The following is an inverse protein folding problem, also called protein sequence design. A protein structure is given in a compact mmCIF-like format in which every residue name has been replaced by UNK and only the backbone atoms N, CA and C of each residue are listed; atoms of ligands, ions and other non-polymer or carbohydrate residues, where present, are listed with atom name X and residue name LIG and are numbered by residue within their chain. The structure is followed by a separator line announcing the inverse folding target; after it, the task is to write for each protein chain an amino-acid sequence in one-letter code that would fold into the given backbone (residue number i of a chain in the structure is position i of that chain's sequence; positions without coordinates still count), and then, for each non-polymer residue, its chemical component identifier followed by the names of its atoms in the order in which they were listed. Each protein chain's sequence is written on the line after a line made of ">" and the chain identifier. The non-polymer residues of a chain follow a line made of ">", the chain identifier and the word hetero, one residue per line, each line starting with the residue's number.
data_IF_725761437798
#
_entry.id   IF_725761437798
#
_cell.length_a   1.000
_cell.length_b   1.000
_cell.length_c   1.000
_cell.angle_alpha   90.00
_cell.angle_beta   90.00
_cell.angle_gamma   90.00
#
_symmetry.space_group_name_H-M   'P 1'
#
loop_
_entity.id
_entity.type
_entity.pdbx_description
1 polymer ?
#
# COMPACT_ATOMS: atom_id res chain seq x y z
N UNK A 1 -24.18 1.40 21.01
CA UNK A 1 -23.81 1.07 19.49
C UNK A 1 -25.41 1.17 19.13
N UNK A 2 -25.56 2.65 18.44
CA UNK A 2 -26.72 2.76 17.73
C UNK A 2 -26.37 2.55 16.12
N UNK A 3 -27.54 1.17 16.04
CA UNK A 3 -27.11 0.25 14.54
C UNK A 3 -26.90 1.10 13.79
N UNK A 4 -25.82 1.07 13.12
CA UNK A 4 -24.76 0.75 12.02
C UNK A 4 -25.31 -0.45 11.27
N UNK A 5 -26.19 -0.18 9.82
CA UNK A 5 -26.66 -1.57 9.43
C UNK A 5 -25.40 -1.54 8.56
N UNK A 6 -24.51 -2.66 8.66
CA UNK A 6 -23.24 -2.82 8.12
C UNK A 6 -22.94 -3.24 6.90
N UNK A 7 -24.30 -3.72 6.53
CA UNK A 7 -24.51 -3.48 4.89
C UNK A 7 -24.43 -2.63 4.02
N UNK A 8 -24.51 -1.43 4.86
CA UNK A 8 -24.59 0.04 4.06
C UNK A 8 -23.04 0.46 4.14
N UNK A 9 -22.25 -0.10 4.55
CA UNK A 9 -20.66 0.19 4.77
C UNK A 9 -19.85 -0.55 3.64
N UNK A 10 -20.58 -1.30 2.77
CA UNK A 10 -20.32 -2.46 1.41
C UNK A 10 -20.89 -1.61 0.34
N UNK A 11 -20.16 -1.88 -0.81
CA UNK A 11 -20.72 -1.74 -1.99
C UNK A 11 -21.61 -2.64 -2.96
N UNK A 12 -22.38 -2.80 -3.74
CA UNK A 12 -23.26 -1.43 -4.29
C UNK A 12 -24.21 -0.42 -3.19
N UNK A 13 -24.55 -1.15 -2.11
CA UNK A 13 -25.20 -0.50 -1.36
C UNK A 13 -24.35 1.21 -0.73
N UNK A 14 -23.16 1.31 -0.19
CA UNK A 14 -23.04 2.48 -0.31
C UNK A 14 -23.13 3.77 -1.03
N UNK A 15 -22.41 2.70 -2.51
CA UNK A 15 -22.99 4.20 -3.40
C UNK A 15 -24.21 4.05 -3.19
N UNK A 16 -25.32 3.39 -3.57
CA UNK A 16 -26.52 3.92 -3.91
C UNK A 16 -27.24 4.96 -2.62
N UNK A 17 -26.48 4.85 -1.48
CA UNK A 17 -26.90 6.00 -0.34
C UNK A 17 -26.72 7.46 -1.01
N UNK A 18 -28.31 8.10 -0.44
CA UNK A 18 -28.01 9.81 -0.51
C UNK A 18 -26.77 10.51 -0.05
N UNK A 19 -26.32 11.37 -0.20
CA UNK A 19 -25.51 12.46 0.39
C UNK A 19 -25.93 12.79 1.43
N UNK A 20 -26.53 13.16 1.83
CA UNK A 20 -27.43 13.15 3.58
C UNK A 20 -27.25 11.62 4.24
N UNK A 21 -27.43 10.81 3.81
CA UNK A 21 -27.47 8.97 4.65
C UNK A 21 -25.87 8.65 4.58
N UNK A 22 -25.07 9.12 3.67
CA UNK A 22 -23.77 8.80 3.47
C UNK A 22 -22.94 9.78 4.63
N UNK A 23 -23.38 10.91 4.82
CA UNK A 23 -22.51 11.76 6.05
C UNK A 23 -22.80 11.44 7.09
N UNK A 24 -24.55 10.72 7.71
CA UNK A 24 -25.07 10.55 8.55
C UNK A 24 -24.28 9.10 9.09
N UNK A 25 -23.91 8.68 8.22
CA UNK A 25 -23.52 7.11 8.12
C UNK A 25 -22.16 7.46 8.63
N UNK A 26 -20.96 8.10 8.29
CA UNK A 26 -19.92 8.59 8.17
C UNK A 26 -19.71 9.44 9.46
N UNK A 27 -20.48 10.32 10.09
CA UNK A 27 -20.34 10.54 11.29
C UNK A 27 -20.67 9.68 12.62
N UNK A 28 -21.26 8.53 12.27
CA UNK A 28 -21.25 7.25 12.97
C UNK A 28 -19.94 7.06 13.33
N UNK A 29 -19.56 6.70 12.19
CA UNK A 29 -18.12 5.91 12.31
C UNK A 29 -17.51 7.05 13.25
N UNK A 30 -17.33 7.79 12.82
CA UNK A 30 -16.13 9.10 13.84
C UNK A 30 -16.75 8.78 14.75
N UNK A 31 -17.80 9.24 15.80
CA UNK A 31 -18.54 8.60 16.69
C UNK A 31 -17.61 7.25 17.25
N UNK A 32 -17.88 6.53 16.61
CA UNK A 32 -17.54 4.91 17.14
C UNK A 32 -16.29 4.58 17.21
N UNK A 33 -14.90 5.64 16.54
CA UNK A 33 -13.73 5.20 17.08
C UNK A 33 -12.93 6.55 17.14
N UNK A 34 -14.12 7.64 18.06
CA UNK A 34 -13.38 8.62 18.57
C UNK A 34 -12.48 9.56 17.86
N UNK A 35 -13.13 10.07 15.78
CA UNK A 35 -12.31 10.71 15.14
C UNK A 35 -12.98 12.02 15.00
N UNK A 36 -12.30 12.83 14.74
CA UNK A 36 -12.97 14.21 13.96
C UNK A 36 -13.48 14.06 12.85
N UNK A 37 -14.56 14.35 12.54
CA UNK A 37 -14.76 14.76 11.09
C UNK A 37 -14.34 15.54 10.60
N UNK A 38 -13.40 16.06 9.83
CA UNK A 38 -12.64 17.16 8.98
C UNK A 38 -13.32 17.84 7.76
N UNK A 39 -13.95 17.35 6.69
CA UNK A 39 -14.97 17.35 6.00
C UNK A 39 -15.16 16.18 4.96
N UNK A 40 -16.31 16.32 4.28
CA UNK A 40 -16.84 15.49 3.39
C UNK A 40 -16.61 16.02 2.09
N UNK A 41 -15.94 15.19 1.07
CA UNK A 41 -15.62 15.47 -0.20
C UNK A 41 -15.94 13.76 -1.01
N UNK A 42 -16.53 14.47 -2.27
CA UNK A 42 -16.04 13.18 -3.86
C UNK A 42 -14.90 13.45 -4.09
N UNK A 43 -14.17 12.22 -4.04
CA UNK A 43 -12.95 12.12 -4.63
C UNK A 43 -13.18 11.35 -6.46
N UNK A 44 -12.90 11.95 -7.52
CA UNK A 44 -12.99 11.08 -8.33
C UNK A 44 -11.64 11.61 -9.47
N UNK A 45 -11.14 10.20 -9.82
CA UNK A 45 -9.71 9.76 -11.05
C UNK A 45 -9.69 8.67 -11.36
N UNK A 46 -9.64 8.80 -13.03
CA UNK A 46 -9.47 7.83 -13.66
C UNK A 46 -11.22 6.76 -13.73
N UNK A 47 -12.09 7.41 -14.08
CA UNK A 47 -13.21 7.10 -14.06
C UNK A 47 -13.52 6.43 -12.62
N UNK A 48 -13.63 6.94 -11.95
CA UNK A 48 -13.85 5.98 -10.55
C UNK A 48 -14.30 7.40 -9.52
N UNK A 49 -15.02 7.21 -8.82
CA UNK A 49 -15.14 8.05 -7.74
C UNK A 49 -15.41 7.59 -6.16
N UNK A 50 -15.43 8.58 -5.16
CA UNK A 50 -16.23 7.60 -4.04
C UNK A 50 -16.66 9.27 -3.28
N UNK A 51 -17.36 8.90 -2.61
CA UNK A 51 -18.14 10.20 -1.45
C UNK A 51 -17.52 9.70 -0.26
N UNK A 52 -16.73 10.21 0.42
CA UNK A 52 -16.45 9.70 1.83
C UNK A 52 -16.11 11.19 2.62
N UNK A 53 -15.82 10.56 3.45
CA UNK A 53 -15.37 11.98 4.60
C UNK A 53 -13.33 11.72 4.86
N UNK A 54 -12.92 12.88 5.20
CA UNK A 54 -11.68 12.87 5.75
C UNK A 54 -11.71 12.88 7.50
N UNK A 55 -11.11 11.84 7.96
CA UNK A 55 -11.38 12.35 9.57
C UNK A 55 -9.72 12.38 10.36
N UNK A 56 -9.58 12.90 11.52
CA UNK A 56 -8.91 13.17 12.18
C UNK A 56 -9.00 12.55 13.52
N UNK A 57 -7.51 11.36 14.10
CA UNK A 57 -7.67 11.08 15.07
C UNK A 57 -6.84 12.18 16.24
N UNK A 58 -7.11 11.80 17.73
CA UNK A 58 -6.58 12.22 18.56
C UNK A 58 -4.70 12.97 18.47
N UNK A 59 -4.20 11.69 17.89
CA UNK A 59 -2.79 11.88 17.83
C UNK A 59 -2.52 13.02 16.55
N UNK A 60 -3.52 13.33 15.59
CA UNK A 60 -3.44 13.74 14.36
C UNK A 60 -3.33 13.69 13.14
N UNK A 61 -3.34 11.69 13.54
CA UNK A 61 -3.64 11.46 12.33
C UNK A 61 -4.40 11.35 11.60
N UNK A 62 -4.62 11.46 9.98
CA UNK A 62 -5.50 11.61 9.19
C UNK A 62 -6.36 10.56 8.55
N UNK A 63 -7.21 9.96 8.14
CA UNK A 63 -8.03 8.95 7.80
C UNK A 63 -8.89 9.20 6.56
N UNK A 64 -9.37 7.99 5.86
CA UNK A 64 -10.30 8.52 5.14
C UNK A 64 -11.75 7.24 5.69
N UNK A 65 -12.42 7.20 4.98
CA UNK A 65 -13.41 5.85 4.71
C UNK A 65 -13.30 5.40 3.69
N UNK A 66 -13.25 4.07 3.54
CA UNK A 66 -12.71 3.40 1.93
C UNK A 66 -14.25 2.19 2.38
N UNK A 67 -15.20 2.43 1.40
CA UNK A 67 -16.20 1.53 1.21
C UNK A 67 -16.05 -0.46 1.24
N UNK A 68 -16.49 -1.37 1.85
CA UNK A 68 -16.02 -2.82 1.39
C UNK A 68 -16.50 -3.21 0.15
N UNK A 69 -16.18 -3.98 0.00
CA UNK A 69 -16.64 -4.75 -1.71
C UNK A 69 -15.94 -6.30 -1.80
N UNK A 70 -17.36 -6.93 -2.60
CA UNK A 70 -17.02 -8.24 -3.19
C UNK A 70 -16.33 -8.09 -4.73
N UNK A 71 -14.82 -8.13 -4.71
CA UNK A 71 -14.40 -7.33 -5.31
C UNK A 71 -13.48 -8.41 -6.53
N UNK A 72 -12.94 -8.55 -7.60
CA UNK A 72 -11.77 -9.02 -8.60
C UNK A 72 -10.45 -8.14 -8.48
N UNK A 73 -9.85 -8.49 -7.71
CA UNK A 73 -8.47 -8.15 -7.56
C UNK A 73 -7.35 -8.88 -8.46
N UNK A 74 -6.55 -8.32 -9.36
CA UNK A 74 -5.12 -9.23 -9.73
C UNK A 74 -5.79 -9.07 -11.38
N UNK A 75 -4.67 -9.49 -12.37
CA UNK A 75 -5.18 -9.12 -13.73
C UNK A 75 -4.61 -10.86 -14.37
N UNK A 76 -5.04 -11.03 -15.18
CA UNK A 76 -4.86 -12.69 -16.17
C UNK A 76 -4.24 -11.97 -17.01
N UNK A 77 -3.08 -12.38 -17.70
CA UNK A 77 -2.85 -12.27 -19.16
C UNK A 77 -2.60 -13.18 -19.95
N UNK A 78 -2.68 -14.63 -19.36
CA UNK A 78 -2.75 -16.12 -19.96
C UNK A 78 -2.85 -15.99 -21.17
N UNK A 79 -2.07 -16.54 -22.39
CA UNK A 79 -2.31 -16.47 -23.62
C UNK A 79 -2.64 -15.19 -24.20
N UNK A 80 -2.29 -13.93 -24.05
CA UNK A 80 -2.58 -13.17 -24.63
C UNK A 80 -1.15 -12.48 -25.34
N UNK A 81 -1.07 -11.61 -26.36
CA UNK A 81 0.49 -11.17 -27.02
C UNK A 81 0.31 -9.81 -26.35
N UNK A 82 1.46 -9.73 -25.61
CA UNK A 82 1.83 -7.83 -25.78
C UNK A 82 0.91 -6.99 -26.16
N UNK A 83 1.18 -6.91 -27.92
CA UNK A 83 0.06 -6.44 -28.28
C UNK A 83 -1.40 -6.44 -28.28
N UNK A 84 -1.90 -7.20 -27.50
CA UNK A 84 -3.15 -6.86 -27.30
C UNK A 84 -3.44 -6.50 -25.98
N UNK A 85 -2.60 -6.30 -25.13
CA UNK A 85 -2.22 -5.71 -23.79
C UNK A 85 -1.78 -3.73 -24.14
N UNK A 86 -0.76 -3.94 -24.60
CA UNK A 86 -0.29 -2.60 -25.19
C UNK A 86 -0.36 -2.06 -26.50
N UNK A 87 -0.75 -0.53 -26.31
CA UNK A 87 -0.96 -0.21 -27.77
C UNK A 87 0.62 0.08 -28.78
N UNK A 88 1.46 0.83 -29.67
CA UNK A 88 2.15 0.91 -29.92
C UNK A 88 3.40 1.62 -29.42
N UNK A 89 3.15 2.35 -28.76
CA UNK A 89 3.77 3.24 -28.14
C UNK A 89 4.57 2.78 -27.25
N UNK A 90 4.09 2.25 -26.04
CA UNK A 90 3.90 1.35 -24.46
C UNK A 90 4.79 0.05 -25.32
N UNK A 91 4.43 -0.50 -26.05
CA UNK A 91 5.38 -1.77 -27.40
C UNK A 91 7.08 -1.38 -27.33
N UNK A 92 6.71 0.10 -28.15
CA UNK A 92 8.14 0.53 -28.63
C UNK A 92 9.05 0.75 -27.36
N UNK A 93 8.64 1.37 -26.39
CA UNK A 93 8.94 1.88 -25.10
C UNK A 93 9.67 0.40 -24.52
N UNK A 94 8.63 -0.61 -24.03
CA UNK A 94 9.23 -1.66 -23.73
C UNK A 94 10.44 -2.62 -24.41
N UNK A 95 10.21 -2.30 -26.07
CA UNK A 95 11.02 -3.35 -26.56
C UNK A 95 12.81 -2.14 -26.50
N UNK A 96 12.50 -0.71 -26.48
CA UNK A 96 13.34 -0.08 -26.65
C UNK A 96 15.11 -0.46 -25.48
N UNK A 97 14.11 -0.79 -24.20
CA UNK A 97 15.20 -1.14 -23.10
C UNK A 97 15.86 -2.22 -23.30
N UNK A 98 15.73 -3.37 -24.11
CA UNK A 98 16.48 -4.06 -24.40
C UNK A 98 17.48 -4.42 -25.58
N UNK A 99 17.63 -2.98 -25.84
CA UNK A 99 18.75 -2.46 -27.41
C UNK A 99 19.76 -2.13 -26.37
N UNK A 100 21.37 -2.47 -26.99
CA UNK A 100 22.59 -2.06 -26.38
C UNK A 100 22.56 -1.19 -26.59
N UNK A 101 22.81 0.00 -25.30
CA UNK A 101 23.33 1.27 -25.18
C UNK A 101 24.36 1.82 -26.14
N UNK A 102 25.75 0.16 -25.90
CA UNK A 102 26.86 0.50 -26.52
C UNK A 102 26.49 0.67 -28.34
N UNK A 103 25.70 0.23 -28.59
CA UNK A 103 25.51 0.38 -30.18
C UNK A 103 24.99 1.73 -31.07
N UNK A 104 24.11 2.28 -29.73
CA UNK A 104 23.62 3.40 -29.81
C UNK A 104 24.49 4.61 -30.24
N UNK A 105 25.88 5.03 -29.46
CA UNK A 105 26.04 6.04 -29.88
C UNK A 105 26.61 6.32 -31.75
N UNK A 106 26.12 4.86 -32.27
CA UNK A 106 26.69 4.99 -33.77
C UNK A 106 25.66 5.28 -34.65
N UNK A 107 24.54 5.04 -34.31
CA UNK A 107 22.89 4.65 -34.44
C UNK A 107 22.52 6.34 -35.02
N UNK A 108 21.66 6.18 -36.15
CA UNK A 108 20.70 6.82 -36.72
C UNK A 108 19.29 6.74 -36.22
N UNK A 109 18.17 7.43 -35.44
CA UNK A 109 16.85 6.77 -35.36
C UNK A 109 16.28 6.24 -36.06
N UNK A 110 16.43 6.40 -37.35
CA UNK A 110 15.96 4.92 -38.49
C UNK A 110 16.43 3.96 -38.05
N UNK A 111 17.92 3.66 -38.14
CA UNK A 111 18.09 2.18 -37.26
C UNK A 111 17.97 1.87 -36.03
N UNK A 112 17.74 2.78 -35.29
CA UNK A 112 16.77 2.22 -33.92
C UNK A 112 15.56 1.79 -34.06
N UNK A 113 14.58 2.64 -35.02
CA UNK A 113 13.68 2.30 -35.09
C UNK A 113 12.98 1.05 -35.93
N UNK A 114 14.38 0.60 -36.30
CA UNK A 114 14.02 -1.26 -37.45
C UNK A 114 14.80 -1.67 -36.31
N UNK A 115 15.85 -1.67 -35.51
CA UNK A 115 15.91 -3.02 -34.42
C UNK A 115 14.80 -3.06 -33.85
N UNK A 116 14.10 -1.76 -33.19
CA UNK A 116 12.85 -2.42 -32.31
C UNK A 116 12.24 -2.94 -32.87
N UNK A 117 11.34 -2.96 -34.39
CA UNK A 117 10.35 -3.60 -35.24
C UNK A 117 11.26 -5.29 -34.98
N UNK A 118 12.49 -5.59 -35.80
CA UNK A 118 12.95 -6.70 -35.48
C UNK A 118 12.70 -7.66 -34.10
N UNK A 119 12.65 -6.34 -32.84
CA UNK A 119 12.44 -7.47 -31.26
C UNK A 119 11.19 -7.26 -30.99
N UNK A 120 10.23 -6.69 -31.43
CA UNK A 120 8.86 -6.59 -31.52
C UNK A 120 8.66 -8.09 -32.31
N UNK A 121 9.21 -8.92 -33.40
CA UNK A 121 8.78 -9.89 -34.13
C UNK A 121 9.90 -11.09 -33.62
N UNK A 122 10.24 -11.11 -32.70
CA UNK A 122 11.16 -11.99 -31.84
C UNK A 122 10.68 -12.31 -30.86
N UNK A 123 9.89 -13.96 -31.50
CA UNK A 123 9.24 -14.76 -30.47
C UNK A 123 9.82 -14.45 -29.20
N UNK A 124 11.39 -14.96 -28.61
CA UNK A 124 12.05 -14.70 -27.30
C UNK A 124 11.52 -13.60 -26.61
N UNK A 125 11.55 -12.43 -27.28
CA UNK A 125 11.45 -11.22 -26.67
C UNK A 125 10.16 -11.43 -25.68
N UNK A 126 9.00 -11.33 -27.01
CA UNK A 126 7.51 -11.52 -26.58
C UNK A 126 7.39 -12.42 -25.64
N UNK A 127 7.85 -13.87 -25.49
CA UNK A 127 7.89 -14.52 -24.51
C UNK A 127 8.71 -13.77 -23.09
N UNK A 128 9.51 -13.57 -23.26
CA UNK A 128 10.00 -12.75 -22.09
C UNK A 128 9.36 -11.74 -21.46
N UNK A 129 8.59 -10.90 -22.03
CA UNK A 129 7.24 -9.76 -21.97
C UNK A 129 6.49 -10.19 -21.24
N UNK A 130 5.82 -11.38 -21.53
CA UNK A 130 4.63 -12.42 -21.18
C UNK A 130 5.05 -12.85 -20.16
N UNK A 131 6.01 -13.57 -20.05
CA UNK A 131 6.62 -14.08 -18.43
C UNK A 131 7.18 -13.28 -17.42
N UNK A 132 7.36 -12.21 -17.49
CA UNK A 132 7.28 -11.22 -16.77
C UNK A 132 6.36 -10.59 -15.47
N UNK A 133 5.44 -10.55 -16.87
CA UNK A 133 3.90 -9.94 -16.41
C UNK A 133 3.45 -10.75 -15.26
N UNK A 134 3.58 -12.21 -16.39
CA UNK A 134 2.80 -13.31 -15.71
C UNK A 134 3.56 -13.61 -14.29
N UNK A 135 4.61 -13.40 -14.25
CA UNK A 135 5.46 -14.10 -13.28
C UNK A 135 5.56 -12.48 -11.63
N UNK A 136 5.44 -11.22 -12.20
CA UNK A 136 5.62 -10.37 -11.27
C UNK A 136 4.32 -9.79 -11.14
N UNK A 137 2.80 -10.01 -11.32
CA UNK A 137 1.59 -9.67 -11.23
C UNK A 137 0.80 -10.42 -10.50
N UNK A 138 -0.24 -9.90 -9.70
CA UNK A 138 -1.05 -10.81 -8.58
C UNK A 138 -2.12 -11.61 -9.39
N UNK A 139 -2.33 -13.25 -9.57
CA UNK A 139 -3.40 -13.50 -10.44
C UNK A 139 -4.73 -12.66 -9.86
N UNK A 140 -5.40 -13.15 -10.84
CA UNK A 140 -7.12 -12.66 -10.59
C UNK A 140 -7.58 -13.48 -9.48
N UNK A 141 -8.10 -13.16 -8.29
CA UNK A 141 -9.00 -13.39 -7.38
C UNK A 141 -10.65 -12.82 -6.81
N UNK A 142 -11.29 -13.06 -6.43
CA UNK A 142 -12.45 -13.00 -6.29
C UNK A 142 -12.70 -12.56 -4.42
N UNK A 143 -12.46 -11.35 -3.82
CA UNK A 143 -12.15 -11.30 -2.81
C UNK A 143 -13.09 -10.75 -2.08
N UNK A 144 -13.80 -10.75 -0.63
CA UNK A 144 -14.60 -9.59 0.12
C UNK A 144 -13.60 -8.42 0.92
N UNK A 145 -13.23 -7.73 0.67
CA UNK A 145 -12.62 -6.46 1.56
C UNK A 145 -13.40 -5.74 2.17
N UNK A 146 -13.37 -5.54 3.65
CA UNK A 146 -14.46 -5.08 4.19
C UNK A 146 -13.86 -3.47 4.21
N UNK A 147 -14.93 -2.64 4.89
CA UNK A 147 -14.85 -1.52 4.95
C UNK A 147 -13.84 -1.08 5.88
N UNK A 148 -12.95 -0.14 5.44
CA UNK A 148 -12.02 0.40 6.07
C UNK A 148 -11.61 1.97 6.84
N UNK A 149 -10.85 1.91 7.52
CA UNK A 149 -10.52 3.57 8.23
C UNK A 149 -9.29 3.59 7.63
N UNK A 150 -8.60 4.31 6.93
CA UNK A 150 -7.32 3.81 5.83
C UNK A 150 -6.39 5.54 5.79
N UNK A 151 -5.43 5.20 6.81
CA UNK A 151 -4.56 6.79 6.83
C UNK A 151 -4.32 7.44 5.53
N UNK A 152 -4.87 8.54 5.15
CA UNK A 152 -4.71 9.34 4.03
C UNK A 152 -3.23 9.25 3.63
N UNK A 153 -2.28 9.47 3.79
CA UNK A 153 -0.62 10.05 3.91
C UNK A 153 0.25 8.47 3.91
N UNK A 154 1.24 8.18 3.85
CA UNK A 154 2.02 7.20 4.12
C UNK A 154 3.17 7.33 5.46
N UNK A 155 3.22 6.97 6.17
CA UNK A 155 4.38 7.23 7.16
C UNK A 155 5.82 6.83 7.36
N UNK A 156 6.84 7.81 7.62
CA UNK A 156 8.31 7.20 7.75
C UNK A 156 8.25 5.66 8.56
N UNK A 157 9.33 5.14 8.12
CA UNK A 157 9.66 3.58 9.22
C UNK A 157 10.50 4.04 9.94
N UNK A 158 11.59 4.78 9.51
CA UNK A 158 13.13 5.05 10.67
C UNK A 158 13.34 6.31 10.60
N UNK A 159 12.46 7.21 10.27
CA UNK A 159 12.70 8.88 10.53
C UNK A 159 12.04 8.54 11.49
N UNK A 160 12.19 9.47 12.92
CA UNK A 160 11.27 10.11 14.31
C UNK A 160 11.56 11.32 14.07
N UNK A 161 10.51 11.97 14.25
CA UNK A 161 10.42 13.91 14.76
C UNK A 161 11.26 13.93 15.91
N UNK A 162 12.16 15.14 15.77
CA UNK A 162 12.86 15.74 17.49
C UNK A 162 12.10 16.25 18.01
N UNK A 163 11.58 16.16 19.37
CA UNK A 163 11.12 17.32 20.04
C UNK A 163 11.81 18.48 20.20
N UNK A 164 10.73 19.77 20.20
CA UNK A 164 11.26 20.93 20.13
C UNK A 164 12.37 21.04 21.02
N UNK A 165 12.11 20.46 22.13
CA UNK A 165 13.28 20.65 23.46
C UNK A 165 14.61 19.98 23.31
N UNK A 166 14.45 19.39 22.43
CA UNK A 166 15.69 18.45 22.07
C UNK A 166 16.37 18.76 21.11
N UNK A 167 15.81 19.41 19.86
CA UNK A 167 16.60 20.49 19.25
C UNK A 167 16.90 22.05 19.95
N UNK A 168 16.57 22.39 20.70
CA UNK A 168 16.59 22.87 21.56
C UNK A 168 18.21 23.18 22.40
N UNK A 169 17.97 21.83 23.10
CA UNK A 169 18.69 21.66 24.13
C UNK A 169 20.22 21.08 23.44
N UNK A 170 20.42 20.47 22.34
CA UNK A 170 21.03 18.84 22.21
C UNK A 170 22.59 20.13 21.28
N UNK A 171 23.43 20.51 21.73
CA UNK A 171 24.34 21.50 21.02
C UNK A 171 24.98 21.12 19.92
N UNK A 172 24.84 19.99 19.33
CA UNK A 172 25.61 19.11 18.10
C UNK A 172 24.50 20.00 17.03
N UNK A 173 23.15 19.15 17.57
CA UNK A 173 21.99 19.78 16.59
C UNK A 173 22.08 21.70 16.36
N UNK A 174 22.45 22.19 17.49
CA UNK A 174 22.45 23.35 17.65
C UNK A 174 23.55 23.85 16.56
N UNK A 175 24.47 23.53 16.82
CA UNK A 175 25.60 24.35 15.96
C UNK A 175 25.26 23.64 14.45
N UNK A 176 24.81 22.78 14.30
CA UNK A 176 24.52 22.11 12.92
C UNK A 176 23.42 23.48 12.19
N UNK A 177 22.32 23.53 13.13
CA UNK A 177 21.73 24.74 12.84
C UNK A 177 22.33 26.23 12.35
N UNK A 178 23.11 26.52 13.59
CA UNK A 178 23.99 27.86 13.62
C UNK A 178 24.88 27.54 12.45
N UNK A 179 25.54 26.81 11.94
CA UNK A 179 26.61 26.66 11.05
C UNK A 179 25.63 26.91 9.70
N UNK A 180 24.62 25.89 9.33
CA UNK A 180 23.02 26.37 7.90
C UNK A 180 23.08 27.96 7.81
N UNK A 181 22.14 28.49 9.06
CA UNK A 181 21.87 29.51 9.07
C UNK A 181 22.98 30.83 8.45
N UNK A 182 24.07 30.64 8.84
CA UNK A 182 25.19 31.63 8.45
C UNK A 182 25.84 31.02 6.82
N UNK A 183 25.27 30.09 6.72
CA UNK A 183 25.33 29.83 4.86
C UNK A 183 24.43 29.83 4.06
N UNK A 184 23.22 30.05 4.65
CA UNK A 184 21.88 30.46 4.29
C UNK A 184 21.09 29.14 3.47
N UNK A 185 21.79 27.75 4.14
CA UNK A 185 21.26 26.76 4.08
C UNK A 185 19.92 26.35 4.83
N UNK A 186 18.71 25.61 4.26
CA UNK A 186 17.54 25.82 4.82
C UNK A 186 17.22 24.08 5.32
N UNK A 187 17.94 23.09 4.62
CA UNK A 187 18.24 21.88 4.59
C UNK A 187 19.46 21.28 5.15
N UNK A 188 19.59 20.12 6.22
CA UNK A 188 21.00 19.32 6.38
C UNK A 188 20.23 17.75 6.64
N UNK A 189 20.51 16.85 5.18
CA UNK A 189 20.50 15.45 5.62
C UNK A 189 21.81 14.79 5.68
N UNK A 190 21.76 14.14 6.86
CA UNK A 190 22.98 13.22 7.11
C UNK A 190 22.15 12.08 6.55
N UNK A 191 22.87 11.14 6.16
CA UNK A 191 23.11 9.33 5.81
C UNK A 191 22.55 8.70 6.86
N UNK A 192 21.14 7.87 7.07
CA UNK A 192 20.63 7.26 8.26
C UNK A 192 21.41 7.94 9.33
N UNK A 193 21.09 9.50 9.92
CA UNK A 193 21.33 9.67 10.99
C UNK A 193 20.41 10.63 11.54
N UNK A 194 20.21 12.04 10.46
CA UNK A 194 19.86 13.08 11.16
C UNK A 194 18.94 13.90 10.26
N UNK A 195 17.43 14.17 9.94
CA UNK A 195 17.33 15.45 8.80
C UNK A 195 16.85 16.80 9.66
N UNK A 196 17.74 17.75 9.46
CA UNK A 196 17.07 19.16 9.90
C UNK A 196 16.76 20.10 8.96
N UNK A 197 15.25 20.69 8.61
CA UNK A 197 14.93 21.73 7.56
C UNK A 197 14.25 22.85 8.02
N UNK A 198 13.79 23.77 7.52
CA UNK A 198 13.30 24.81 7.96
C UNK A 198 12.21 25.22 6.98
N UNK A 199 11.21 25.10 8.02
CA UNK A 199 9.73 25.37 7.43
C UNK A 199 8.74 26.59 8.41
N UNK A 200 8.18 27.40 7.88
CA UNK A 200 7.88 28.22 8.44
C UNK A 200 8.38 29.50 9.47
N UNK A 201 9.88 29.67 8.65
CA UNK A 201 10.65 30.43 9.58
C UNK A 201 11.52 29.52 10.67
N UNK A 202 10.67 28.43 11.49
CA UNK A 202 11.36 27.38 12.69
C UNK A 202 11.91 26.00 11.59
N UNK A 203 12.94 25.63 12.68
CA UNK A 203 13.60 24.61 12.33
C UNK A 203 13.03 23.71 12.86
N UNK A 204 12.81 22.63 11.84
CA UNK A 204 12.40 20.93 12.68
C UNK A 204 13.30 20.06 12.51
N UNK A 205 13.36 18.74 13.06
CA UNK A 205 14.20 17.90 13.04
C UNK A 205 13.88 16.34 12.64
N UNK A 206 14.43 15.28 12.14
CA UNK A 206 13.81 14.14 12.16
C UNK A 206 15.37 13.05 12.55
N UNK A 207 15.46 12.28 13.53
CA UNK A 207 16.50 11.58 13.54
C UNK A 207 16.19 10.08 12.84
N UNK A 208 17.24 9.40 12.52
CA UNK A 208 17.14 7.99 12.17
C UNK A 208 17.34 7.14 12.85
N UNK A 209 16.38 5.86 13.61
CA UNK A 209 16.42 4.69 14.02
C UNK A 209 15.94 3.48 13.29
N UNK A 210 17.47 2.96 13.19
CA UNK A 210 16.84 1.57 12.17
C UNK A 210 16.15 0.94 12.97
N UNK A 211 14.98 0.41 12.53
CA UNK A 211 13.52 -0.21 13.11
C UNK A 211 13.68 -2.13 12.29
N UNK A 212 12.91 -2.36 13.03
CA UNK A 212 12.79 -3.92 12.49
C UNK A 212 11.51 -4.29 12.26
N UNK A 213 11.34 -5.08 11.28
CA UNK A 213 9.91 -5.39 10.74
C UNK A 213 8.93 -5.86 12.12
N UNK A 214 8.98 -6.26 12.68
CA UNK A 214 8.52 -7.30 13.81
C UNK A 214 8.18 -5.97 15.00
N UNK A 215 8.87 -4.63 14.94
CA UNK A 215 9.30 -3.58 16.22
C UNK A 215 8.18 -2.58 15.59
N UNK A 216 8.16 -2.62 13.95
CA UNK A 216 6.82 -1.58 13.65
C UNK A 216 5.86 -2.26 13.65
N UNK A 217 5.18 -3.84 13.20
CA UNK A 217 4.18 -4.37 13.48
C UNK A 217 3.57 -4.65 14.76
N UNK A 218 4.45 -3.94 16.19
CA UNK A 218 4.13 -4.23 17.56
C UNK A 218 3.74 -2.99 17.61
N UNK A 219 4.30 -1.87 17.37
CA UNK A 219 4.08 -0.50 17.81
C UNK A 219 3.20 -0.16 16.53
N UNK A 220 2.82 -0.65 15.28
CA UNK A 220 1.41 -0.13 15.21
C UNK A 220 0.16 -0.87 15.87
N UNK A 221 0.04 -1.96 15.57
CA UNK A 221 -0.89 -3.03 17.00
C UNK A 221 -1.11 -2.69 18.21
N UNK A 222 -0.05 -2.04 18.90
CA UNK A 222 -0.03 -1.29 20.40
C UNK A 222 -0.66 -0.09 20.03
N UNK A 223 -0.79 0.60 19.30
CA UNK A 223 -2.03 1.42 19.08
C UNK A 223 -3.41 1.27 18.93
N UNK A 224 -3.96 0.09 18.50
CA UNK A 224 -4.77 -0.43 18.02
C UNK A 224 -5.20 -0.38 16.58
N UNK A 225 -4.63 -0.51 15.57
CA UNK A 225 -4.18 0.09 14.12
C UNK A 225 -3.32 -1.48 13.75
N UNK A 226 -3.67 -1.60 12.35
CA UNK A 226 -2.88 -3.17 11.51
C UNK A 226 -2.67 -2.03 10.00
N UNK A 227 -1.43 -2.97 9.71
CA UNK A 227 -1.01 -3.06 8.24
C UNK A 227 -2.30 -3.73 7.37
N UNK A 228 -2.45 -2.66 6.45
CA UNK A 228 -2.86 -3.30 4.74
C UNK A 228 -2.30 -4.62 4.54
N UNK A 229 -3.46 -5.56 4.60
CA UNK A 229 -3.28 -7.33 3.66
C UNK A 229 -2.83 -6.37 2.36
N UNK A 230 -1.75 -7.58 1.51
CA UNK A 230 -1.73 -7.07 0.15
C UNK A 230 -2.97 -6.79 -0.82
N UNK A 231 -4.08 -7.86 -0.72
CA UNK A 231 -5.08 -7.61 -0.91
C UNK A 231 -6.59 -5.80 -1.30
N UNK A 232 -5.93 -5.94 0.60
CA UNK A 232 -6.46 -4.68 0.84
C UNK A 232 -5.59 -3.18 0.24
N UNK A 233 -4.18 -3.85 0.33
CA UNK A 233 -3.95 -2.54 -0.81
C UNK A 233 -4.31 -2.50 -1.82
N UNK A 234 -3.99 -3.61 -2.58
CA UNK A 234 -4.45 -3.53 -4.21
C UNK A 234 -5.43 -2.66 -4.89
N UNK A 235 -6.68 -2.92 -3.35
CA UNK A 235 -7.99 -2.33 -3.58
C UNK A 235 -7.74 -0.71 -3.43
N UNK A 236 -7.22 -0.78 -2.24
CA UNK A 236 -6.71 0.82 -2.36
C UNK A 236 -6.14 1.58 -3.62
N UNK A 237 -5.25 0.74 -4.26
CA UNK A 237 -4.45 1.44 -4.93
C UNK A 237 -5.68 1.53 -6.41
N UNK A 238 -5.90 0.44 -6.88
CA UNK A 238 -7.17 0.12 -7.86
C UNK A 238 -8.58 0.22 -7.98
N UNK A 239 -9.34 0.25 -7.15
CA UNK A 239 -10.39 0.03 -6.77
C UNK A 239 -11.04 -1.02 -7.89
N UNK A 240 -10.44 -2.45 -7.72
CA UNK A 240 -10.60 -3.66 -9.04
C UNK A 240 -10.73 -3.25 -10.45
N UNK A 241 -9.89 -2.20 -10.91
CA UNK A 241 -8.95 -2.10 -12.19
C UNK A 241 -8.91 -3.91 -12.67
N UNK A 242 -8.97 -3.99 -13.88
CA UNK A 242 -8.58 -5.05 -14.17
C UNK A 242 -7.59 -4.95 -15.66
N UNK A 243 -7.06 -3.85 -15.14
CA UNK A 243 -5.53 -3.51 -15.83
C UNK A 243 -4.42 -3.38 -15.45
N UNK A 244 -3.26 -3.03 -15.70
CA UNK A 244 -1.89 -3.12 -15.43
C UNK A 244 -2.01 -1.52 -14.47
N UNK A 245 -2.57 -0.28 -15.04
CA UNK A 245 -2.84 0.85 -13.96
C UNK A 245 -4.33 1.00 -13.82
N UNK A 246 -4.24 1.79 -12.63
CA UNK A 246 -5.55 2.50 -12.03
C UNK A 246 -6.11 3.03 -13.43
N UNK A 247 -5.61 3.22 -14.47
CA UNK A 247 -6.02 4.58 -15.88
C UNK A 247 -6.19 3.67 -17.22
N UNK A 248 -5.37 2.24 -16.97
CA UNK A 248 -5.33 1.09 -18.38
C UNK A 248 -4.57 0.69 -18.40
N UNK A 249 -4.22 0.17 -19.26
CA UNK A 249 -2.86 -1.15 -19.16
C UNK A 249 -1.44 -0.12 -20.11
N UNK A 250 -1.72 1.20 -20.65
CA UNK A 250 -0.75 1.75 -20.83
C UNK A 250 -0.42 2.95 -20.36
N UNK A 251 0.88 2.92 -20.13
CA UNK A 251 1.60 4.38 -19.30
C UNK A 251 1.04 5.55 -20.07
N UNK A 252 0.11 6.82 -19.86
CA UNK A 252 -0.49 7.51 -20.40
C UNK A 252 0.90 8.76 -20.14
N UNK A 253 1.71 8.89 -21.38
CA UNK A 253 3.06 9.85 -21.60
C UNK A 253 2.37 11.27 -21.87
N UNK A 254 0.95 11.54 -21.70
CA UNK A 254 0.42 13.22 -21.31
C UNK A 254 0.37 13.23 -19.82
N UNK A 255 0.61 12.30 -18.86
CA UNK A 255 0.77 12.69 -17.61
C UNK A 255 2.04 13.44 -17.28
N UNK A 256 1.98 14.35 -15.96
CA UNK A 256 3.07 14.50 -15.46
C UNK A 256 3.40 13.38 -14.84
N UNK A 257 4.26 12.64 -15.13
CA UNK A 257 4.90 11.30 -13.97
C UNK A 257 6.67 11.99 -13.27
N UNK A 258 6.89 11.64 -12.07
CA UNK A 258 8.52 11.67 -11.32
C UNK A 258 9.14 10.92 -11.86
N UNK A 259 10.47 11.06 -11.83
CA UNK A 259 11.43 10.65 -12.78
C UNK A 259 11.08 10.42 -14.57
N UNK A 260 10.47 10.66 -14.95
CA UNK A 260 10.13 10.46 -16.29
C UNK A 260 10.28 12.28 -16.66
N UNK A 261 9.90 12.77 -16.34
CA UNK A 261 9.99 14.60 -16.25
C UNK A 261 9.95 14.89 -15.38
N UNK A 262 11.32 15.98 -15.46
CA UNK A 262 11.84 16.91 -14.87
C UNK A 262 10.80 18.51 -14.76
N UNK A 263 10.42 18.41 -14.01
CA UNK A 263 9.41 19.85 -13.68
C UNK A 263 10.14 21.09 -13.22
N UNK A 264 10.48 21.79 -14.00
CA UNK A 264 11.31 23.19 -13.60
C UNK A 264 10.15 24.02 -12.81
N UNK A 265 9.01 23.50 -12.96
CA UNK A 265 7.82 24.58 -11.82
C UNK A 265 7.31 23.85 -11.04
N UNK A 266 7.04 24.37 -9.60
CA UNK A 266 6.25 24.03 -8.80
C UNK A 266 5.14 23.32 -8.97
N UNK A 267 4.68 22.26 -9.99
CA UNK A 267 3.69 22.21 -10.36
C UNK A 267 3.53 20.29 -9.75
N UNK A 268 2.81 19.64 -8.90
CA UNK A 268 2.13 18.71 -8.70
C UNK A 268 2.59 17.25 -9.71
N UNK A 269 3.17 16.19 -9.38
CA UNK A 269 3.10 15.20 -10.13
C UNK A 269 1.78 14.73 -10.38
N UNK A 270 1.32 14.26 -11.21
CA UNK A 270 0.03 13.73 -11.63
C UNK A 270 -0.58 12.15 -10.55
N UNK A 271 0.17 11.48 -10.59
CA UNK A 271 0.32 10.37 -9.31
C UNK A 271 0.04 11.23 -7.32
N UNK A 272 1.48 12.13 -7.54
CA UNK A 272 0.90 12.68 -6.19
C UNK A 272 -0.34 13.32 -5.60
N UNK A 273 -1.22 13.62 -6.63
CA UNK A 273 -3.17 13.70 -5.88
C UNK A 273 -3.79 12.83 -5.10
N UNK A 274 -4.45 13.18 -4.67
CA UNK A 274 -5.36 12.31 -4.43
C UNK A 274 -5.80 10.85 -4.96
N UNK A 275 -6.08 9.64 -4.56
CA UNK A 275 -6.47 8.89 -5.57
C UNK A 275 -8.04 9.29 -5.79
N UNK A 276 -8.94 8.09 -5.94
CA UNK A 276 -10.57 8.22 -6.36
C UNK A 276 -11.00 7.43 -4.65
N UNK A 277 -10.20 7.00 -3.72
CA UNK A 277 -10.86 7.33 -2.34
C UNK A 277 -9.95 8.68 -1.43
N UNK A 278 -9.58 9.29 -2.12
CA UNK A 278 -8.66 10.65 -0.98
C UNK A 278 -7.78 10.60 -0.63
N UNK A 279 -6.75 9.16 -0.76
CA UNK A 279 -5.52 8.45 0.07
C UNK A 279 -4.20 8.91 -1.19
N UNK A 280 -3.42 9.11 -0.69
CA UNK A 280 -1.96 8.85 -1.54
C UNK A 280 -1.46 8.38 -1.84
N UNK A 281 -1.32 7.26 -2.84
CA UNK A 281 -0.62 5.71 -2.49
C UNK A 281 -0.28 5.46 -4.16
N UNK A 282 0.92 4.53 -4.13
CA UNK A 282 1.51 4.64 -5.44
C UNK A 282 2.06 5.98 -6.38
N UNK A 283 2.48 6.17 -6.03
CA UNK A 283 3.01 7.75 -6.18
C UNK A 283 4.32 7.96 -7.00
N UNK A 284 5.14 7.07 -6.98
CA UNK A 284 6.46 7.24 -6.71
C UNK A 284 6.81 5.42 -7.11
N UNK A 285 7.85 5.20 -8.19
CA UNK A 285 8.06 4.13 -8.20
C UNK A 285 9.20 3.40 -7.32
N UNK A 286 9.82 4.41 -6.32
CA UNK A 286 11.12 3.93 -5.52
C UNK A 286 9.98 3.53 -3.92
N UNK A 287 8.77 4.40 -3.53
CA UNK A 287 8.31 4.39 -2.55
C UNK A 287 7.57 3.08 -2.28
N UNK A 288 7.95 2.10 -1.38
CA UNK A 288 7.33 0.79 -1.03
C UNK A 288 6.52 1.23 0.18
N UNK A 289 5.02 0.84 -0.18
CA UNK A 289 4.56 0.65 0.58
C UNK A 289 4.41 -0.48 1.99
N UNK A 290 4.67 -1.12 2.97
CA UNK A 290 4.81 -1.89 3.58
C UNK A 290 3.47 -2.81 4.02
N UNK A 291 3.26 -4.13 3.19
CA UNK A 291 2.23 -4.44 3.66
C UNK A 291 2.30 -6.07 4.80
N UNK A 292 1.35 -6.53 5.56
CA UNK A 292 1.42 -7.58 6.00
C UNK A 292 0.11 -8.58 5.97
N UNK A 293 0.47 -9.67 5.66
CA UNK A 293 -0.41 -10.75 5.49
C UNK A 293 -0.01 -12.04 6.01
N UNK A 294 -0.88 -12.65 6.64
CA UNK A 294 -0.79 -14.54 7.04
C UNK A 294 0.65 -14.60 7.74
N UNK A 295 0.91 -13.53 7.98
CA UNK A 295 2.85 -13.82 8.94
C UNK A 295 3.47 -13.37 8.41
N UNK A 296 3.12 -12.85 6.96
CA UNK A 296 4.40 -12.56 5.95
C UNK A 296 4.52 -10.67 5.67
N UNK A 297 5.21 -10.49 5.82
CA UNK A 297 6.08 -9.24 5.24
C UNK A 297 5.94 -9.32 3.90
N UNK A 298 5.52 -7.61 3.25
CA UNK A 298 5.63 -8.16 1.61
C UNK A 298 5.88 -6.66 0.98
N UNK A 299 5.88 -6.10 -0.21
CA UNK A 299 5.82 -4.67 -0.49
C UNK A 299 5.11 -4.24 -1.74
N UNK A 300 4.50 -3.25 -1.73
CA UNK A 300 3.43 -2.93 -2.96
C UNK A 300 3.89 -1.20 -3.04
N UNK A 301 3.40 -1.06 -4.67
CA UNK A 301 3.84 0.57 -5.03
C UNK A 301 4.82 1.28 -5.79
N UNK A 302 5.92 0.20 -5.50
CA UNK A 302 7.26 0.33 -5.72
C UNK A 302 8.32 -0.70 -5.28
N UNK A 303 9.88 -0.61 -6.55
CA UNK A 303 10.40 -1.27 -6.37
C UNK A 303 12.43 -0.76 -5.57
N UNK A 304 12.04 0.33 -4.88
CA UNK A 304 12.94 0.88 -4.79
C UNK A 304 13.80 1.84 -5.91
N UNK A 305 13.06 1.83 -6.47
CA UNK A 305 13.23 2.23 -7.82
C UNK A 305 14.18 1.46 -9.04
N UNK A 306 14.50 0.39 -9.08
CA UNK A 306 15.38 -0.75 -9.20
C UNK A 306 14.86 -0.77 -10.68
N UNK A 307 13.66 -0.85 -11.34
CA UNK A 307 13.45 -0.84 -12.72
C UNK A 307 13.84 0.63 -13.39
N UNK A 308 13.17 1.87 -12.63
CA UNK A 308 13.27 2.89 -13.46
C UNK A 308 14.68 3.51 -13.39
N UNK A 309 15.26 3.08 -12.45
CA UNK A 309 17.22 3.43 -11.92
C UNK A 309 17.82 2.65 -12.96
N UNK A 310 17.40 1.35 -13.30
CA UNK A 310 18.11 0.16 -14.23
C UNK A 310 18.01 0.20 -15.59
N UNK A 311 17.71 1.82 -16.34
CA UNK A 311 17.44 1.91 -17.35
C UNK A 311 16.73 1.54 -18.43
N UNK A 312 15.47 0.88 -17.40
CA UNK A 312 14.24 -0.04 -18.60
C UNK A 312 12.85 0.90 -18.87
N UNK A 313 13.72 1.89 -19.00
CA UNK A 313 12.63 2.82 -19.69
C UNK A 313 11.21 3.19 -18.70
N UNK A 314 10.47 3.72 -19.67
CA UNK A 314 9.20 4.54 -18.79
C UNK A 314 8.42 3.19 -18.34
N UNK A 315 7.89 2.32 -19.32
CA UNK A 315 6.73 1.24 -18.92
C UNK A 315 7.06 0.37 -17.96
N UNK A 316 8.39 -0.32 -18.15
CA UNK A 316 9.30 -1.02 -17.09
C UNK A 316 9.27 -0.37 -15.82
N UNK A 317 9.76 1.19 -15.81
CA UNK A 317 10.01 1.49 -14.68
C UNK A 317 8.78 1.84 -13.64
N UNK A 318 7.48 2.16 -14.60
CA UNK A 318 6.11 2.37 -13.57
C UNK A 318 5.46 0.90 -13.29
N UNK A 319 5.68 -0.04 -13.66
CA UNK A 319 5.15 -1.52 -13.07
C UNK A 319 5.30 -1.55 -11.80
N UNK A 320 6.22 -1.22 -10.77
CA UNK A 320 6.24 -1.21 -9.61
C UNK A 320 4.53 -0.95 -8.61
N UNK A 321 4.23 0.83 -9.66
CA UNK A 321 3.15 1.39 -9.09
C UNK A 321 1.99 0.87 -9.04
N UNK A 322 1.52 -0.69 -10.16
CA UNK A 322 0.58 -0.76 -10.36
C UNK A 322 0.16 -1.78 -9.70
N UNK A 323 -0.52 -1.13 -9.59
CA UNK A 323 -1.91 -1.76 -8.05
C UNK A 323 -1.54 -3.48 -7.87
N UNK A 324 -1.16 -4.19 -8.78
CA UNK A 324 -1.02 -5.77 -8.81
C UNK A 324 0.58 -6.54 -8.80
N UNK A 325 1.25 -5.54 -8.83
CA UNK A 325 2.45 -5.18 -9.25
C UNK A 325 3.23 -6.48 -7.53
N UNK A 326 3.83 -7.41 -8.32
CA UNK A 326 4.87 -8.19 -6.66
C UNK A 326 6.02 -8.53 -7.06
N UNK A 327 7.18 -7.93 -6.35
CA UNK A 327 7.99 -8.34 -6.65
C UNK A 327 8.16 -9.72 -5.49
N UNK A 328 8.63 -10.76 -6.76
CA UNK A 328 8.66 -11.85 -6.12
C UNK A 328 10.33 -11.97 -5.43
N UNK A 329 10.88 -11.92 -5.67
CA UNK A 329 12.71 -12.11 -5.72
C UNK A 329 13.19 -11.67 -4.53
N UNK A 330 12.16 -10.60 -3.75
CA UNK A 330 13.48 -9.98 -2.81
C UNK A 330 13.27 -10.64 -1.55
N UNK A 331 13.51 -10.62 -0.88
CA UNK A 331 14.00 -11.73 0.60
C UNK A 331 14.14 -10.15 1.17
N UNK A 332 12.95 -10.42 2.24
CA UNK A 332 12.51 -9.22 2.88
C UNK A 332 13.85 -8.94 4.14
N UNK A 333 14.80 -8.33 4.23
CA UNK A 333 15.58 -8.41 5.46
C UNK A 333 14.95 -7.94 6.76
N UNK A 334 15.67 -8.45 8.15
CA UNK A 334 15.29 -7.93 8.88
C UNK A 334 14.70 -6.84 9.54
N UNK A 335 15.65 -5.87 8.78
CA UNK A 335 15.68 -4.43 8.83
C UNK A 335 14.77 -3.71 8.04
N UNK A 336 14.23 -2.75 7.77
CA UNK A 336 13.55 -1.93 6.92
C UNK A 336 14.72 -0.55 6.59
N UNK A 337 14.61 -0.86 5.32
CA UNK A 337 14.89 0.81 4.70
C UNK A 337 14.19 2.07 4.46
N UNK A 338 14.67 2.44 5.52
CA UNK A 338 13.86 3.86 5.96
C UNK A 338 14.12 5.02 4.55
N UNK A 339 15.23 4.54 3.63
CA UNK A 339 14.71 5.66 2.30
C UNK A 339 13.65 5.65 1.40
N UNK A 340 13.10 4.33 1.55
CA UNK A 340 12.37 3.51 0.71
C UNK A 340 10.84 3.00 0.90
N UNK A 341 11.15 2.47 2.30
CA UNK A 341 10.09 1.83 2.73
C UNK A 341 9.20 2.84 3.85
N UNK A 342 7.86 2.74 3.71
CA UNK A 342 6.75 3.47 4.10
C UNK A 342 5.86 2.38 4.67
N UNK A 343 4.89 3.26 5.38
CA UNK A 343 3.92 2.02 6.05
C UNK A 343 2.27 2.62 6.43
N UNK A 344 1.08 2.32 6.11
CA UNK A 344 -0.31 3.09 6.38
C UNK A 344 -0.84 2.12 7.65
N UNK A 345 -1.52 3.00 8.30
CA UNK A 345 -2.23 2.20 9.30
C UNK A 345 -3.60 2.00 8.53
N UNK A 346 -4.67 1.07 8.81
CA UNK A 346 -5.81 0.83 8.85
C UNK A 346 -6.56 0.53 9.92
N UNK A 347 -7.64 0.35 10.35
CA UNK A 347 -8.74 -0.09 10.64
C UNK A 347 -9.54 -0.51 10.28
N UNK A 348 -9.65 -2.14 10.11
CA UNK A 348 -10.97 -2.81 9.61
C UNK A 348 -12.44 -2.80 10.34
N UNK A 349 -13.31 -2.11 10.15
CA UNK A 349 -14.35 -1.94 10.54
C UNK A 349 -15.63 -3.53 10.51
N UNK A 350 -15.31 -4.14 10.98
CA UNK A 350 -15.91 -5.43 11.24
C UNK A 350 -17.22 -5.64 12.47
N UNK A 351 -18.55 -6.48 12.33
CA UNK A 351 -19.43 -6.68 13.16
C UNK A 351 -18.70 -6.88 14.51
N UNK A 352 -18.96 -6.58 15.54
CA UNK A 352 -18.73 -6.66 16.74
C UNK A 352 -19.47 -7.55 17.06
N UNK A 353 -19.26 -9.10 17.25
CA UNK A 353 -20.07 -10.21 18.08
C UNK A 353 -19.59 -9.88 19.35
N UNK A 354 -20.61 -9.06 19.88
CA UNK A 354 -20.35 -9.34 21.68
C UNK A 354 -19.22 -8.32 22.17
N UNK A 355 -19.10 -7.75 23.37
CA UNK A 355 -18.56 -6.72 24.06
C UNK A 355 -17.17 -7.47 24.82
N UNK A 356 -16.98 -8.69 24.08
CA UNK A 356 -15.62 -9.04 24.53
C UNK A 356 -13.99 -9.01 23.83
N UNK A 357 -14.24 -8.44 22.05
CA UNK A 357 -13.23 -8.22 21.58
C UNK A 357 -12.21 -7.68 21.55
N UNK A 358 -12.23 -5.84 22.23
CA UNK A 358 -11.36 -5.20 23.09
C UNK A 358 -10.75 -5.29 24.39
N UNK A 359 -10.82 -6.18 24.83
CA UNK A 359 -10.26 -5.95 26.41
C UNK A 359 -8.95 -7.23 26.77
N UNK A 360 -9.48 -7.98 26.18
CA UNK A 360 -8.50 -9.43 26.15
C UNK A 360 -6.92 -8.86 25.13
N UNK A 361 -6.14 -8.39 25.48
CA UNK A 361 -4.87 -8.43 25.31
C UNK A 361 -4.35 -9.50 24.56
N UNK A 362 -3.46 -9.60 23.23
CA UNK A 362 -2.74 -10.02 22.74
C UNK A 362 -2.34 -11.33 23.06
N UNK A 363 -3.21 -12.40 23.51
CA UNK A 363 -3.01 -13.79 23.33
C UNK A 363 -4.16 -14.60 22.35
N UNK A 364 -3.90 -14.60 21.53
CA UNK A 364 -4.45 -16.02 20.71
C UNK A 364 -5.80 -15.86 20.65
N UNK A 365 -6.45 -15.39 19.32
CA UNK A 365 -7.94 -15.60 18.67
C UNK A 365 -8.13 -16.87 18.15
N UNK A 366 -8.35 -18.08 19.45
CA UNK A 366 -8.92 -19.16 18.28
C UNK A 366 -10.12 -19.03 18.00
N UNK A 367 -10.82 -18.19 17.35
CA UNK A 367 -11.86 -18.27 16.19
C UNK A 367 -12.45 -19.53 16.47
N UNK A 368 -13.66 -20.08 17.23
CA UNK A 368 -14.19 -21.59 17.21
C UNK A 368 -15.38 -20.93 16.45
N UNK A 369 -15.77 -20.68 15.12
CA UNK A 369 -17.39 -20.26 14.63
C UNK A 369 -18.48 -21.71 14.89
N UNK A 370 -19.12 -21.68 15.78
CA UNK A 370 -19.90 -22.58 15.53
C UNK A 370 -21.04 -21.82 15.03
N UNK A 371 -21.44 -22.73 13.57
CA UNK A 371 -22.59 -22.52 12.78
C UNK A 371 -23.60 -23.26 12.83
N UNK A 372 -25.13 -23.19 13.67
CA UNK A 372 -25.78 -23.93 13.78
C UNK A 372 -26.92 -24.17 12.71
N UNK A 373 -26.63 -24.29 11.62
CA UNK A 373 -27.59 -24.70 10.74
C UNK A 373 -27.91 -26.30 10.47
N UNK A 374 -29.04 -26.69 10.33
CA UNK A 374 -29.33 -27.90 10.99
C UNK A 374 -28.98 -28.80 9.77
N UNK A 375 -28.06 -29.86 9.57
CA UNK A 375 -28.28 -30.68 8.03
C UNK A 375 -26.81 -30.43 7.72
N UNK A 376 -25.88 -31.27 8.18
CA UNK A 376 -24.34 -31.68 8.05
C UNK A 376 -22.87 -30.94 8.65
N UNK A 377 -22.61 -31.59 9.62
CA UNK A 377 -21.92 -31.15 10.03
C UNK A 377 -20.07 -31.79 9.80
N UNK A 378 -19.68 -30.21 9.15
CA UNK A 378 -18.57 -30.63 8.71
C UNK A 378 -17.64 -29.68 9.57
N UNK A 379 -16.54 -30.21 10.11
CA UNK A 379 -15.52 -29.75 11.34
C UNK A 379 -14.57 -29.08 10.08
N UNK A 380 -14.33 -27.51 10.19
CA UNK A 380 -13.15 -27.13 9.55
C UNK A 380 -12.37 -26.89 10.89
N UNK A 381 -11.46 -27.21 10.88
CA UNK A 381 -10.49 -26.99 11.57
C UNK A 381 -9.17 -25.98 11.12
N UNK A 382 -9.21 -24.82 11.04
CA UNK A 382 -8.23 -23.66 10.61
C UNK A 382 -7.22 -23.62 11.70
N UNK A 383 -6.00 -24.53 11.77
CA UNK A 383 -4.67 -24.41 12.43
C UNK A 383 -3.68 -23.24 11.81
N UNK A 384 -3.94 -22.49 12.41
CA UNK A 384 -2.38 -21.10 12.57
C UNK A 384 -1.58 -21.50 13.38
N UNK A 385 -0.80 -22.27 13.77
CA UNK A 385 0.35 -22.41 14.17
C UNK A 385 1.23 -21.26 14.17
N UNK A 386 1.39 -20.82 15.76
CA UNK A 386 2.77 -19.70 16.10
C UNK A 386 3.34 -20.52 16.66
N UNK A 387 4.72 -21.16 16.25
CA UNK A 387 5.78 -21.83 17.36
C UNK A 387 6.06 -20.97 18.32
N UNK A 388 5.51 -20.98 19.22
CA UNK A 388 7.17 -21.09 20.45
C UNK A 388 6.89 -21.59 22.09
N UNK A 389 7.45 -22.68 21.76
CA UNK A 389 7.29 -23.16 23.30
C UNK A 389 6.64 -23.45 24.47
N UNK A 390 5.11 -23.39 24.11
CA UNK A 390 4.19 -24.24 24.86
C UNK A 390 3.40 -25.51 24.00
N UNK A 391 3.80 -26.28 23.64
CA UNK A 391 3.14 -27.26 22.73
C UNK A 391 2.68 -28.29 23.88
N UNK A 392 2.99 -28.94 25.26
CA UNK A 392 2.54 -29.28 25.56
C UNK A 392 0.91 -29.15 26.58
N UNK A 393 0.64 -28.15 26.82
CA UNK A 393 -0.42 -27.09 27.39
C UNK A 393 -1.90 -27.82 26.49
N UNK A 394 -1.63 -27.53 25.41
CA UNK A 394 -2.70 -26.73 24.67
C UNK A 394 -2.96 -27.89 24.17
N UNK A 395 -2.30 -29.26 23.63
CA UNK A 395 -2.46 -30.63 23.53
C UNK A 395 -3.53 -31.04 24.68
N UNK A 396 -3.16 -30.81 26.12
CA UNK A 396 -4.16 -31.38 27.14
C UNK A 396 -5.73 -30.73 27.63
N UNK A 397 -5.80 -29.28 26.72
CA UNK A 397 -7.10 -28.61 26.97
C UNK A 397 -7.49 -28.95 25.92
N UNK A 398 -7.26 -29.49 24.47
CA UNK A 398 -8.18 -29.99 23.47
C UNK A 398 -8.62 -31.37 23.92
N UNK A 399 -7.74 -32.33 24.24
CA UNK A 399 -7.93 -33.15 24.71
C UNK A 399 -9.03 -33.45 25.68
N UNK A 400 -9.58 -32.77 26.44
CA UNK A 400 -10.05 -32.63 27.66
C UNK A 400 -11.05 -32.34 27.10
N UNK A 401 -11.40 -31.54 26.28
CA UNK A 401 -12.58 -31.00 24.83
C UNK A 401 -13.40 -31.63 24.63
N UNK A 402 -12.34 -32.63 23.36
CA UNK A 402 -12.78 -33.62 22.73
C UNK A 402 -13.17 -34.57 23.74
N UNK A 403 -12.63 -35.07 24.59
CA UNK A 403 -13.15 -36.15 25.43
C UNK A 403 -14.70 -35.79 25.96
N UNK A 404 -14.75 -34.75 26.89
CA UNK A 404 -16.40 -33.57 27.05
C UNK A 404 -17.19 -33.60 26.22
N UNK A 405 -16.83 -33.47 24.59
CA UNK A 405 -17.78 -33.51 23.63
C UNK A 405 -18.63 -34.48 23.12
N UNK A 406 -17.42 -35.48 23.00
CA UNK A 406 -17.70 -37.34 22.11
C UNK A 406 -17.84 -38.04 23.05
N UNK A 407 -17.88 -37.73 24.22
CA UNK A 407 -18.18 -39.02 25.36
C UNK A 407 -17.53 -40.64 25.14
N UNK A 408 -16.44 -40.07 25.03
CA UNK A 408 -15.02 -41.35 24.87
C UNK A 408 -13.93 -41.35 26.08
#
# INVERSE_FOLDING_TARGET
>A
MNNISIEKLYNPEYDLLSVYDKKELLNKIANTYDLEVIGFKEFSVFNKSTYTADFRSKEGIEFVFVPGESVKLGIDFKGRKPSEIFDEENLYDLAYSFIDEYEDETDNQDSITEKIKEKLEDDEFISTIEDYINNNFSKEEKILIHPLLVQKDYSETCWKDILDDELKQNKKIKKMIEDAEKKGISEITVHKSICLYKENGSWHGKVYRETKFKELLQDITDTGYFLPTKREWEYLAGKGCRTIFPWGNNMDFSMKLKHIEWSDNDEEYTLEKENFFGIYIADDPYCRGIVYDDGLFSYKGGDGGRNICGGLGSVWGYFPVSPYFEEKDEEIGEYINGGYDFFRRVIRIMKRYGKSFYEDNYKRVIVLAFDFSYSNVGFYLFYKTWMDSKRTCIRRCLYNILESICGM
#
